data_IF_546526456669
#
_entry.id   IF_546526456669
#
_cell.length_a   1.000
_cell.length_b   1.000
_cell.length_c   1.000
_cell.angle_alpha   90.00
_cell.angle_beta   90.00
_cell.angle_gamma   90.00
#
_symmetry.space_group_name_H-M   'P 1'
#
loop_
_entity.id
_entity.type
_entity.pdbx_description
1 polymer ?
#
# COMPACT_ATOMS: atom_id res chain seq x y z
N UNK A 1 1.88 7.18 -19.97
CA UNK A 1 2.70 7.76 -19.00
C UNK A 1 1.42 8.30 -18.61
N UNK A 2 0.92 8.11 -17.54
CA UNK A 2 0.57 8.92 -16.49
C UNK A 2 0.96 9.78 -15.39
N UNK A 3 0.76 11.08 -15.99
CA UNK A 3 1.58 12.02 -14.84
C UNK A 3 0.78 12.12 -13.56
N UNK A 4 1.24 11.41 -12.66
CA UNK A 4 1.44 12.16 -10.97
C UNK A 4 2.02 13.45 -10.96
N UNK A 5 0.51 14.06 -11.07
CA UNK A 5 0.56 15.50 -10.73
C UNK A 5 1.39 14.97 -9.25
N UNK A 6 1.75 16.38 -8.69
CA UNK A 6 2.15 16.89 -7.32
C UNK A 6 2.08 15.86 -6.31
N UNK A 7 0.67 15.28 -6.07
CA UNK A 7 0.22 14.24 -4.92
C UNK A 7 0.12 13.64 -4.71
N UNK A 8 1.01 12.24 -5.77
CA UNK A 8 1.26 10.77 -5.57
C UNK A 8 2.48 10.75 -4.66
N UNK A 9 2.29 9.64 -3.90
CA UNK A 9 3.52 9.44 -2.67
C UNK A 9 3.68 7.98 -3.08
N UNK A 10 4.65 7.51 -2.87
CA UNK A 10 5.03 5.65 -2.87
C UNK A 10 4.70 5.53 -1.00
N UNK A 11 4.00 4.37 -1.16
CA UNK A 11 3.12 3.70 -0.16
C UNK A 11 3.46 2.05 -0.22
N UNK A 12 3.59 1.68 0.75
CA UNK A 12 3.54 0.09 0.72
C UNK A 12 2.58 -0.84 0.71
N UNK A 13 2.42 -1.82 -0.28
CA UNK A 13 0.90 -2.56 -0.09
C UNK A 13 1.54 -3.75 0.14
N UNK A 14 1.40 -4.87 0.66
CA UNK A 14 2.19 -5.83 0.42
C UNK A 14 3.09 -6.32 0.48
N UNK A 15 4.17 -4.85 0.88
CA UNK A 15 5.54 -4.77 0.90
C UNK A 15 5.97 -4.41 -0.93
N UNK A 16 5.49 -3.69 -1.76
CA UNK A 16 5.57 -3.64 -3.09
C UNK A 16 4.81 -2.10 -2.88
N UNK A 17 5.69 -1.14 -4.02
CA UNK A 17 5.62 -0.07 -3.95
C UNK A 17 4.79 0.22 -4.90
N UNK A 18 3.62 1.48 -4.24
CA UNK A 18 2.11 1.75 -4.64
C UNK A 18 2.24 3.06 -5.16
N UNK A 19 2.05 3.79 -6.10
CA UNK A 19 1.98 4.89 -6.07
C UNK A 19 0.44 5.43 -5.54
N UNK A 20 0.12 6.04 -4.97
CA UNK A 20 -1.10 6.43 -4.54
C UNK A 20 -1.09 8.05 -3.69
N UNK A 21 -2.77 8.68 -4.10
CA UNK A 21 -2.54 10.38 -3.76
C UNK A 21 -2.59 10.38 -2.24
N UNK A 22 -2.11 11.63 -1.88
CA UNK A 22 -2.36 11.99 -0.53
C UNK A 22 -2.95 12.68 -0.38
N UNK A 23 -3.87 13.05 -1.21
CA UNK A 23 -5.55 13.96 -1.19
C UNK A 23 -6.34 13.62 0.07
N UNK A 24 -6.61 12.39 0.04
CA UNK A 24 -7.53 11.98 1.20
C UNK A 24 -7.13 12.11 2.60
N UNK A 25 -5.77 12.27 2.67
CA UNK A 25 -4.76 12.41 3.78
C UNK A 25 -4.86 13.34 4.80
N UNK A 26 -4.29 14.45 3.10
CA UNK A 26 -4.79 16.11 3.27
C UNK A 26 -5.86 16.71 3.78
N UNK A 27 -7.05 16.30 2.96
CA UNK A 27 -8.59 16.46 3.12
C UNK A 27 -8.87 16.28 4.98
N UNK A 28 -8.66 15.13 5.48
CA UNK A 28 -8.67 14.19 6.82
C UNK A 28 -8.35 15.48 8.08
N UNK A 29 -6.75 15.63 7.53
CA UNK A 29 -5.90 16.18 8.62
C UNK A 29 -6.47 17.35 8.49
N UNK A 30 -6.83 18.50 7.20
CA UNK A 30 -7.02 19.88 7.53
C UNK A 30 -8.39 19.88 8.06
N UNK A 31 -9.61 19.29 7.61
CA UNK A 31 -10.66 19.26 8.21
C UNK A 31 -10.84 18.73 9.68
N UNK A 32 -9.61 17.67 9.86
CA UNK A 32 -10.31 16.79 11.02
C UNK A 32 -11.59 15.98 11.33
N UNK A 33 -12.02 15.50 10.19
CA UNK A 33 -13.13 14.29 10.34
C UNK A 33 -12.61 13.14 10.07
N UNK A 34 -13.52 12.23 11.27
CA UNK A 34 -13.21 11.26 11.46
C UNK A 34 -13.33 10.25 10.09
N UNK A 35 -12.17 9.70 9.72
CA UNK A 35 -12.05 8.65 9.05
C UNK A 35 -12.56 7.31 9.41
N UNK A 36 -13.45 6.97 8.59
CA UNK A 36 -13.89 5.64 8.34
C UNK A 36 -13.75 4.64 7.31
N UNK A 37 -13.56 3.31 7.51
CA UNK A 37 -13.33 2.13 6.48
C UNK A 37 -14.65 1.49 6.43
N UNK A 38 -15.51 1.91 5.79
CA UNK A 38 -16.79 0.85 5.35
C UNK A 38 -16.52 -0.43 4.70
N UNK A 39 -16.92 -1.50 4.61
CA UNK A 39 -16.84 -2.81 3.70
C UNK A 39 -17.74 -3.43 4.23
N UNK A 40 -17.89 -4.50 3.31
CA UNK A 40 -19.33 -5.11 3.09
C UNK A 40 -18.26 -6.81 3.06
N UNK A 41 -19.43 -7.81 4.12
CA UNK A 41 -19.08 -8.95 4.02
C UNK A 41 -19.87 -10.18 3.39
N UNK A 42 -19.73 -10.68 2.33
CA UNK A 42 -20.78 -11.63 1.61
C UNK A 42 -21.22 -12.66 2.70
N UNK A 43 -22.33 -12.86 2.83
CA UNK A 43 -22.98 -14.33 3.58
C UNK A 43 -24.06 -14.92 2.99
N UNK A 44 -24.34 -15.85 3.32
CA UNK A 44 -25.44 -16.78 2.72
C UNK A 44 -26.54 -16.19 2.26
N UNK A 45 -26.89 -15.27 3.24
CA UNK A 45 -28.29 -14.77 3.18
C UNK A 45 -28.05 -12.63 2.65
N UNK A 46 -27.05 -12.58 2.48
CA UNK A 46 -26.57 -11.12 1.87
C UNK A 46 -25.46 -10.51 1.88
N UNK A 47 -25.46 -9.56 2.46
CA UNK A 47 -24.15 -8.38 2.75
C UNK A 47 -24.04 -8.07 4.35
N UNK A 48 -23.20 -8.31 5.35
CA UNK A 48 -22.81 -7.59 6.77
C UNK A 48 -22.10 -6.75 6.31
N UNK A 49 -22.79 -4.86 6.75
CA UNK A 49 -21.99 -4.20 6.58
C UNK A 49 -21.27 -3.97 7.81
N UNK A 50 -19.74 -3.25 7.95
CA UNK A 50 -18.98 -2.85 8.76
C UNK A 50 -18.37 -1.67 8.70
N UNK A 51 -18.87 -1.04 9.91
CA UNK A 51 -17.96 0.49 9.94
C UNK A 51 -16.48 0.45 10.58
N UNK A 52 -15.37 0.92 10.91
CA UNK A 52 -14.22 0.47 11.47
C UNK A 52 -13.77 2.30 11.65
N UNK A 53 -13.03 2.90 12.19
CA UNK A 53 -12.83 3.81 12.80
C UNK A 53 -11.14 3.44 12.17
N UNK A 54 -10.22 4.31 11.11
CA UNK A 54 -8.89 4.06 11.16
C UNK A 54 -8.30 4.58 12.65
N UNK A 55 -7.30 4.63 12.29
CA UNK A 55 -6.50 4.89 13.58
C UNK A 55 -6.16 6.22 13.90
N UNK A 56 -6.22 7.22 14.86
CA UNK A 56 -6.14 8.17 15.17
C UNK A 56 -4.49 8.98 14.76
N UNK A 57 -3.51 7.87 14.55
CA UNK A 57 -2.19 8.81 13.97
C UNK A 57 -2.73 9.13 12.51
N UNK A 58 -3.65 8.88 11.68
CA UNK A 58 -4.06 9.33 10.63
C UNK A 58 -4.05 11.12 10.46
N UNK A 59 -3.63 11.85 11.47
CA UNK A 59 -4.15 12.98 12.14
C UNK A 59 -2.83 13.42 12.58
N UNK A 60 -1.80 12.38 12.74
CA UNK A 60 -0.51 12.84 13.14
C UNK A 60 0.71 13.18 11.83
N UNK A 61 1.63 14.00 11.93
CA UNK A 61 3.02 14.10 10.89
C UNK A 61 2.28 14.73 9.82
N UNK A 62 2.61 14.01 8.53
CA UNK A 62 2.65 14.57 7.00
C UNK A 62 1.46 14.28 6.36
N UNK A 63 0.68 14.11 5.38
CA UNK A 63 -0.62 14.26 4.32
C UNK A 63 0.50 12.42 3.80
N UNK A 64 1.86 12.40 4.12
CA UNK A 64 1.99 11.45 3.18
C UNK A 64 1.83 9.72 4.36
N UNK A 65 2.42 10.40 5.86
CA UNK A 65 2.50 9.50 6.98
C UNK A 65 0.68 9.18 6.84
N UNK A 66 0.22 10.10 6.88
CA UNK A 66 -1.81 10.27 6.89
C UNK A 66 -2.06 9.15 5.57
N UNK A 67 -1.74 9.40 4.86
CA UNK A 67 -1.63 8.69 3.56
C UNK A 67 -1.00 6.72 4.27
N UNK A 68 -0.19 6.95 4.18
CA UNK A 68 0.32 5.35 4.60
C UNK A 68 -0.56 4.74 5.88
N UNK A 69 -1.37 5.23 6.79
CA UNK A 69 -2.02 5.28 8.09
C UNK A 69 -3.36 4.22 7.19
N UNK A 70 -3.76 5.06 6.34
CA UNK A 70 -4.83 4.57 5.52
C UNK A 70 -4.41 3.52 4.58
N UNK A 71 -4.03 2.86 3.76
CA UNK A 71 -2.77 1.51 3.30
C UNK A 71 -2.96 0.64 4.46
N UNK A 72 -2.70 1.24 5.18
CA UNK A 72 -2.09 0.24 6.54
C UNK A 72 -3.91 -0.74 6.78
N UNK A 73 -4.69 0.59 7.03
CA UNK A 73 -6.18 0.12 7.55
C UNK A 73 -6.62 -0.97 6.30
N UNK A 74 -6.11 -0.65 5.11
CA UNK A 74 -6.88 -1.40 4.22
C UNK A 74 -6.08 -3.07 4.05
N UNK A 75 -4.59 -3.21 3.89
CA UNK A 75 -3.83 -4.06 3.86
C UNK A 75 -4.10 -5.19 5.01
N UNK A 76 -4.42 -4.56 6.44
CA UNK A 76 -5.36 -5.13 7.68
C UNK A 76 -6.47 -5.85 7.05
N UNK A 77 -7.32 -4.80 6.58
CA UNK A 77 -8.42 -5.53 6.06
C UNK A 77 -8.55 -6.90 4.66
N UNK A 78 -7.64 -6.09 4.39
CA UNK A 78 -7.15 -7.40 2.99
C UNK A 78 -7.02 -8.28 3.98
N UNK A 79 -5.96 -8.40 4.93
CA UNK A 79 -5.27 -9.78 5.76
C UNK A 79 -6.54 -10.47 6.42
N UNK A 80 -7.24 -10.18 6.75
CA UNK A 80 -8.59 -10.51 7.86
C UNK A 80 -9.13 -10.99 6.75
N UNK A 81 -10.01 -10.58 5.43
CA UNK A 81 -10.64 -11.26 4.30
C UNK A 81 -10.37 -11.16 3.16
N UNK A 82 -9.88 -11.93 2.76
CA UNK A 82 -8.71 -12.02 1.44
C UNK A 82 -9.95 -12.82 0.23
N UNK A 83 -10.71 -13.43 1.06
CA UNK A 83 -11.93 -13.80 -0.12
C UNK A 83 -12.64 -12.84 -0.65
N UNK A 84 -12.93 -11.72 0.16
CA UNK A 84 -13.96 -10.65 -0.02
C UNK A 84 -12.90 -9.54 -1.30
N UNK A 85 -11.87 -9.93 -1.33
CA UNK A 85 -10.55 -8.85 -2.23
C UNK A 85 -10.96 -8.95 -3.66
N UNK A 86 -11.74 -8.25 -4.37
CA UNK A 86 -11.30 -7.73 -5.67
C UNK A 86 -9.64 -7.98 -6.18
N UNK A 87 -9.13 -9.41 -6.00
CA UNK A 87 -7.79 -9.75 -7.21
C UNK A 87 -7.70 -9.37 -8.53
N UNK A 88 -8.74 -9.54 -9.16
CA UNK A 88 -8.84 -9.47 -10.81
C UNK A 88 -8.43 -7.96 -10.44
N UNK A 89 -8.72 -6.60 -9.73
CA UNK A 89 -8.52 -5.28 -10.26
C UNK A 89 -6.65 -5.45 -9.96
N UNK A 90 -6.26 -4.87 -11.44
CA UNK A 90 -4.53 -4.98 -11.74
C UNK A 90 -3.94 -2.84 -10.57
N UNK A 91 -3.90 -3.48 -9.33
CA UNK A 91 -3.73 -2.40 -8.26
C UNK A 91 -1.78 -2.14 -8.82
N UNK A 92 -1.48 -2.89 -8.91
CA UNK A 92 0.32 -2.01 -9.17
C UNK A 92 0.48 -1.96 -10.61
N UNK A 93 -0.60 -2.02 -10.93
CA UNK A 93 -0.38 -1.74 -12.71
C UNK A 93 0.51 -0.03 -13.29
N UNK A 94 0.72 0.41 -12.42
CA UNK A 94 1.41 2.02 -12.37
C UNK A 94 3.07 1.09 -12.05
N UNK A 95 3.57 0.35 -11.42
CA UNK A 95 4.83 -0.14 -11.18
C UNK A 95 5.12 -1.34 -12.30
N UNK A 96 6.12 -0.61 -13.31
CA UNK A 96 5.85 -1.16 -15.07
C UNK A 96 6.82 -2.44 -14.30
N UNK A 97 7.51 -2.96 -13.58
CA UNK A 97 8.02 -4.21 -13.07
C UNK A 97 7.02 -5.57 -13.04
N UNK A 98 5.60 -4.76 -12.03
CA UNK A 98 4.65 -5.79 -11.26
C UNK A 98 3.74 -5.44 -12.67
N UNK A 99 3.22 -4.52 -13.12
CA UNK A 99 2.40 -4.56 -14.68
C UNK A 99 2.96 -5.76 -15.46
N UNK A 100 4.26 -6.10 -15.37
CA UNK A 100 4.36 -7.33 -16.32
C UNK A 100 4.12 -8.56 -16.04
N UNK A 101 4.11 -8.87 -14.79
CA UNK A 101 3.57 -10.30 -14.01
C UNK A 101 1.81 -10.89 -14.00
N UNK A 102 1.15 -9.29 -14.52
CA UNK A 102 -0.30 -9.69 -14.97
C UNK A 102 -0.41 -10.45 -16.32
N UNK A 103 0.45 -10.27 -17.11
CA UNK A 103 0.49 -11.28 -18.31
C UNK A 103 1.49 -12.70 -18.34
N UNK A 104 1.88 -13.07 -17.37
CA UNK A 104 2.08 -14.09 -17.36
C UNK A 104 1.93 -15.40 -16.92
N UNK A 105 1.88 -16.82 -17.00
CA UNK A 105 0.77 -17.95 -16.33
C UNK A 105 1.34 -17.75 -15.25
N UNK A 106 1.14 -18.03 -14.51
CA UNK A 106 0.60 -18.50 -12.31
C UNK A 106 1.98 -18.68 -12.19
N UNK A 107 2.83 -19.83 -12.71
CA UNK A 107 4.01 -20.20 -12.05
C UNK A 107 4.64 -19.24 -12.31
N UNK A 108 5.28 -18.73 -13.38
CA UNK A 108 6.26 -17.71 -13.81
C UNK A 108 5.90 -16.84 -13.13
N UNK A 109 4.51 -15.88 -12.91
CA UNK A 109 4.35 -14.84 -11.77
C UNK A 109 4.87 -14.92 -10.71
N UNK A 110 4.89 -16.13 -10.06
CA UNK A 110 4.75 -16.12 -8.75
C UNK A 110 6.67 -16.19 -8.65
N UNK A 111 7.31 -16.52 -9.66
CA UNK A 111 8.65 -17.35 -9.73
C UNK A 111 9.25 -15.96 -9.93
N UNK A 112 8.71 -15.06 -10.38
CA UNK A 112 9.41 -13.21 -10.75
C UNK A 112 8.56 -12.59 -9.85
N UNK A 113 7.55 -12.71 -8.83
CA UNK A 113 7.43 -12.04 -8.15
C UNK A 113 8.62 -12.07 -6.27
N UNK A 114 9.15 -13.63 -6.27
CA UNK A 114 9.60 -13.91 -5.31
C UNK A 114 11.38 -13.36 -5.59
N UNK A 115 11.56 -13.29 -6.98
CA UNK A 115 12.63 -12.84 -7.27
C UNK A 115 12.89 -11.12 -7.13
N UNK A 116 11.95 -10.23 -7.06
CA UNK A 116 11.56 -9.26 -7.27
C UNK A 116 11.51 -8.68 -5.87
N UNK A 117 10.77 -9.66 -4.76
CA UNK A 117 11.14 -9.50 -3.40
C UNK A 117 12.46 -9.59 -2.58
N UNK A 118 13.46 -10.68 -3.44
CA UNK A 118 15.08 -10.65 -2.88
C UNK A 118 15.55 -9.48 -3.62
N UNK A 119 15.09 -8.88 -4.69
CA UNK A 119 16.05 -7.69 -5.24
C UNK A 119 15.49 -6.75 -4.29
N UNK A 120 14.68 -6.17 -3.40
CA UNK A 120 13.87 -5.30 -2.81
C UNK A 120 15.04 -5.62 -1.22
N UNK A 121 14.86 -7.00 -0.71
CA UNK A 121 15.69 -7.09 0.43
C UNK A 121 17.12 -7.03 0.21
N UNK A 122 17.43 -7.39 -0.89
CA UNK A 122 19.52 -6.94 -0.95
C UNK A 122 19.10 -5.33 -0.86
N UNK A 123 18.52 -4.42 -1.84
CA UNK A 123 18.55 -3.09 -1.76
C UNK A 123 18.40 -2.59 -0.51
N UNK A 124 17.48 -2.57 0.33
CA UNK A 124 17.46 -2.50 1.51
C UNK A 124 18.30 -2.05 2.40
N UNK A 125 18.74 -3.80 2.65
CA UNK A 125 20.25 -3.88 3.27
C UNK A 125 21.27 -3.13 2.73
N UNK A 126 21.31 -2.74 1.79
CA UNK A 126 22.64 -2.32 1.52
C UNK A 126 22.54 -0.51 1.63
N UNK A 127 21.17 -0.22 1.24
CA UNK A 127 21.31 1.11 1.90
C UNK A 127 21.35 1.20 3.58
N UNK A 128 20.87 0.61 3.98
CA UNK A 128 21.12 0.74 5.54
C UNK A 128 22.63 0.96 6.22
N UNK A 129 23.10 -0.03 5.59
CA UNK A 129 25.26 -0.68 5.38
C UNK A 129 25.56 0.89 4.93
N UNK A 130 25.12 1.62 4.19
CA UNK A 130 25.77 3.14 4.07
C UNK A 130 25.55 4.06 4.53
N UNK A 131 24.35 3.98 5.30
CA UNK A 131 24.01 5.45 6.19
C UNK A 131 24.55 5.01 7.86
N UNK A 132 25.28 3.69 8.04
CA UNK A 132 25.81 3.38 9.04
C UNK A 132 27.50 3.51 9.33
N UNK A 133 27.67 3.30 7.74
CA UNK A 133 29.51 4.28 7.79
C UNK A 133 29.18 5.51 7.92
N UNK A 134 28.26 6.04 7.12
CA UNK A 134 28.50 8.10 6.94
C UNK A 134 28.18 8.60 8.51
N UNK A 135 27.55 7.76 9.43
CA UNK A 135 27.42 8.36 10.69
C UNK A 135 28.71 7.61 11.55
N UNK A 136 29.47 7.12 11.25
CA UNK A 136 30.88 6.64 11.83
C UNK A 136 32.25 7.21 11.99
N UNK A 137 31.83 8.51 11.13
CA UNK A 137 33.30 9.09 10.51
C UNK A 137 33.17 10.25 10.69
N UNK A 138 32.15 10.99 11.42
CA UNK A 138 32.05 12.16 12.46
C UNK A 138 32.25 12.33 13.69
#
# INVERSE_FOLDING_TARGET
MARCINHCVPVFNFKFPLASSNLSAKLIQKTKAKALLLYAIRNDDGFDMYIEEISESIYQGTANDGTFVIHQAIEDLIRRHPEHYHWTYKRFKANPKLRALYNLPFNEAVTRLEQLRMEQQIQSTATTVESDVVSSVQ
#
